data_IF_666593328665
#
_entry.id   IF_666593328665
#
_cell.length_a   1.000
_cell.length_b   1.000
_cell.length_c   1.000
_cell.angle_alpha   90.00
_cell.angle_beta   90.00
_cell.angle_gamma   90.00
#
_symmetry.space_group_name_H-M   'P 1'
#
loop_
_entity.id
_entity.type
_entity.pdbx_description
1 polymer ?
#
# COMPACT_ATOMS: atom_id res chain seq x y z
N UNK A 1 27.07 -11.12 -3.14
CA UNK A 1 27.56 -10.31 -2.52
C UNK A 1 27.26 -8.88 -2.15
N UNK A 2 27.71 -7.77 -1.47
CA UNK A 2 27.40 -6.31 -1.44
C UNK A 2 28.49 -5.70 -1.73
N UNK A 3 28.04 -4.74 -2.76
CA UNK A 3 29.33 -3.72 -3.55
C UNK A 3 28.75 -2.51 -2.85
N UNK A 4 30.13 -1.27 -3.21
CA UNK A 4 29.61 0.16 -2.83
C UNK A 4 28.82 0.30 -4.25
N UNK A 5 27.87 1.38 -3.71
CA UNK A 5 26.90 1.70 -5.26
C UNK A 5 25.64 0.61 -5.20
N UNK A 6 25.62 -0.51 -4.17
CA UNK A 6 24.04 -1.17 -4.26
C UNK A 6 23.62 -0.48 -3.24
N UNK A 7 21.84 -1.12 -3.30
CA UNK A 7 20.77 -0.43 -2.64
C UNK A 7 20.48 -1.38 -2.04
N UNK A 8 20.78 -1.43 -0.89
CA UNK A 8 20.78 -3.09 0.01
C UNK A 8 19.66 -2.26 1.31
N UNK A 9 18.30 -3.30 1.75
CA UNK A 9 17.52 -3.25 2.82
C UNK A 9 18.40 -4.10 4.15
N UNK A 10 18.52 -3.43 5.36
CA UNK A 10 18.56 -4.12 6.35
C UNK A 10 17.97 -4.61 7.63
N UNK A 11 17.23 -5.47 7.87
CA UNK A 11 16.42 -5.38 8.89
C UNK A 11 16.80 -6.15 9.90
N UNK A 12 16.83 -5.83 11.24
CA UNK A 12 17.14 -5.48 12.60
C UNK A 12 15.51 -5.91 13.38
N UNK A 13 15.45 -6.93 13.81
CA UNK A 13 14.13 -6.40 14.96
C UNK A 13 13.24 -5.99 14.21
N UNK A 14 12.35 -5.12 14.72
CA UNK A 14 11.31 -4.48 14.13
C UNK A 14 12.30 -2.90 13.39
N UNK A 15 13.27 -2.56 12.98
CA UNK A 15 13.72 -1.85 12.42
C UNK A 15 14.25 -2.22 11.00
N UNK A 16 13.45 -1.55 9.97
CA UNK A 16 13.90 -1.75 8.52
C UNK A 16 14.78 -0.26 7.78
N UNK A 17 15.90 -0.83 7.74
CA UNK A 17 16.54 0.45 7.09
C UNK A 17 16.86 0.10 5.55
N UNK A 18 16.88 1.19 4.31
CA UNK A 18 16.49 0.88 3.14
C UNK A 18 17.37 2.33 3.04
N UNK A 19 18.99 1.70 2.22
CA UNK A 19 20.20 2.95 1.44
C UNK A 19 21.02 2.20 0.61
N UNK A 20 21.73 3.25 0.01
CA UNK A 20 22.79 3.03 -0.44
C UNK A 20 24.27 2.86 0.08
N UNK A 21 24.80 2.13 -0.43
CA UNK A 21 26.25 1.55 0.19
C UNK A 21 27.38 2.72 -0.58
N UNK A 22 27.58 3.52 0.51
CA UNK A 22 28.88 4.58 0.50
C UNK A 22 30.29 3.68 0.48
N UNK A 23 30.58 2.93 1.54
CA UNK A 23 31.36 2.12 1.80
C UNK A 23 31.54 1.09 2.58
N UNK A 24 32.76 0.14 2.10
CA UNK A 24 32.98 -1.34 2.93
C UNK A 24 34.00 -0.92 3.55
N UNK A 25 34.17 -1.29 5.20
CA UNK A 25 35.93 -1.12 5.28
C UNK A 25 35.76 -2.63 6.44
N UNK A 26 36.99 -2.81 6.87
CA UNK A 26 36.89 -3.85 7.67
C UNK A 26 36.02 -4.33 8.90
N UNK A 27 35.51 -3.89 9.55
CA UNK A 27 34.45 -3.72 10.39
C UNK A 27 32.88 -3.55 10.16
N UNK A 28 32.86 -2.84 8.91
CA UNK A 28 31.57 -2.33 9.00
C UNK A 28 31.01 -1.89 7.31
N UNK A 29 30.04 -1.68 6.88
CA UNK A 29 29.12 -0.99 5.56
C UNK A 29 28.82 0.34 6.15
N UNK A 30 29.27 1.11 5.57
CA UNK A 30 29.03 2.74 5.41
C UNK A 30 27.18 2.38 4.66
N UNK A 31 26.27 3.21 5.12
CA UNK A 31 25.00 3.18 3.92
C UNK A 31 24.35 4.64 4.01
N UNK A 32 24.05 5.57 3.09
CA UNK A 32 23.08 6.77 3.12
C UNK A 32 21.32 6.00 3.30
N UNK A 33 21.40 6.35 3.99
CA UNK A 33 19.11 6.17 3.97
C UNK A 33 18.44 6.58 3.01
N UNK A 34 18.02 6.20 2.33
CA UNK A 34 17.16 6.69 0.98
C UNK A 34 15.85 6.82 1.72
N UNK A 35 15.10 7.83 0.81
CA UNK A 35 13.35 8.03 1.37
C UNK A 35 12.82 6.88 0.58
N UNK A 36 12.11 6.19 1.04
CA UNK A 36 11.42 5.32 0.80
C UNK A 36 9.98 4.89 1.35
N UNK A 37 8.35 4.21 0.89
CA UNK A 37 7.46 4.71 1.34
C UNK A 37 6.99 4.72 2.74
N UNK A 38 8.13 3.44 3.44
CA UNK A 38 7.98 3.74 4.41
C UNK A 38 8.76 4.41 5.95
N UNK A 39 9.65 5.12 5.01
CA UNK A 39 10.31 6.06 5.63
C UNK A 39 9.53 7.78 5.45
N UNK A 40 8.76 7.73 4.95
CA UNK A 40 7.74 8.83 4.54
C UNK A 40 6.62 8.80 5.46
N UNK A 41 6.42 7.70 5.67
CA UNK A 41 4.92 7.69 6.64
C UNK A 41 5.00 7.33 8.14
N UNK A 42 6.63 6.98 8.20
CA UNK A 42 7.04 6.59 9.86
C UNK A 42 7.04 7.60 10.34
N UNK A 43 8.81 8.08 9.45
CA UNK A 43 9.51 9.27 10.06
C UNK A 43 9.52 10.45 9.70
N UNK A 44 9.19 10.56 8.02
CA UNK A 44 9.42 11.81 7.63
C UNK A 44 10.63 12.75 7.22
N UNK A 45 11.44 11.76 7.74
CA UNK A 45 13.52 12.13 7.82
C UNK A 45 13.92 10.96 7.35
N UNK A 46 15.07 11.30 6.48
CA UNK A 46 15.56 10.31 5.72
C UNK A 46 17.20 10.89 5.44
N UNK A 47 17.94 10.03 4.47
CA UNK A 47 19.02 10.67 4.42
C UNK A 47 20.56 10.59 5.48
N UNK A 48 20.14 9.69 6.06
CA UNK A 48 20.88 10.01 7.31
C UNK A 48 22.10 8.57 7.11
N UNK A 49 23.39 8.81 7.62
CA UNK A 49 24.39 7.65 7.51
C UNK A 49 24.44 6.47 8.63
N UNK A 50 24.16 5.19 8.35
CA UNK A 50 24.24 4.45 9.24
C UNK A 50 25.61 3.39 9.12
N UNK A 51 26.32 3.05 10.15
CA UNK A 51 26.95 2.38 9.94
C UNK A 51 26.45 0.86 10.72
N UNK A 52 26.48 0.24 9.16
CA UNK A 52 26.33 -1.34 9.92
C UNK A 52 27.21 -2.24 10.22
N UNK A 53 27.52 -3.46 11.69
CA UNK A 53 28.47 -4.04 11.39
C UNK A 53 28.78 -5.19 10.61
N UNK A 54 30.10 -5.65 9.87
CA UNK A 54 29.92 -6.86 8.85
C UNK A 54 29.12 -8.22 9.62
N UNK A 55 29.19 -8.24 10.54
CA UNK A 55 28.93 -9.82 11.09
C UNK A 55 27.18 -9.82 11.19
N UNK A 56 26.39 -8.59 10.28
CA UNK A 56 24.82 -8.34 10.12
C UNK A 56 25.14 -9.79 9.03
N UNK A 57 25.98 -9.50 8.20
CA UNK A 57 26.14 -10.35 6.81
C UNK A 57 25.75 -11.70 7.26
N UNK A 58 25.80 -12.49 8.61
CA UNK A 58 25.31 -13.84 9.23
C UNK A 58 24.74 -13.87 9.99
N UNK A 59 24.37 -12.87 10.45
CA UNK A 59 23.10 -12.72 11.61
C UNK A 59 21.73 -12.48 11.26
N UNK A 60 21.54 -11.17 10.34
CA UNK A 60 20.18 -10.20 9.87
C UNK A 60 20.20 -10.94 8.72
N UNK A 61 18.45 -10.31 7.90
CA UNK A 61 18.44 -10.88 6.97
C UNK A 61 18.57 -9.13 6.24
N UNK A 62 19.95 -9.11 5.43
CA UNK A 62 20.44 -8.70 4.52
C UNK A 62 19.90 -8.69 2.71
N UNK A 63 18.37 -7.85 2.06
CA UNK A 63 18.48 -7.74 1.15
C UNK A 63 18.83 -6.77 -0.02
N UNK A 64 19.67 -7.17 -1.21
CA UNK A 64 19.93 -6.74 -2.21
C UNK A 64 19.30 -5.96 -3.41
N UNK A 65 18.99 -4.76 -3.19
CA UNK A 65 18.05 -4.37 -4.75
C UNK A 65 18.54 -3.82 -6.21
N UNK A 66 19.88 -4.15 -6.09
CA UNK A 66 20.84 -3.91 -7.18
C UNK A 66 21.67 -5.50 -7.45
N UNK A 67 21.62 -6.03 -7.04
CA UNK A 67 22.07 -7.41 -7.39
C UNK A 67 22.44 -7.83 -8.61
N UNK A 68 23.85 -7.91 -9.21
CA UNK A 68 23.92 -8.35 -10.94
C UNK A 68 23.67 -7.56 -11.24
N UNK A 69 23.54 -6.31 -11.03
CA UNK A 69 22.97 -4.80 -12.21
C UNK A 69 21.02 -4.85 -12.57
N UNK A 70 20.87 -6.13 -11.87
CA UNK A 70 19.04 -6.03 -11.79
C UNK A 70 18.77 -4.73 -10.80
N UNK A 71 18.29 -4.05 -11.31
CA UNK A 71 18.07 -2.52 -10.67
C UNK A 71 16.41 -2.04 -10.54
N UNK A 72 15.49 -3.50 -11.06
CA UNK A 72 13.77 -3.11 -11.16
C UNK A 72 13.40 -3.77 -9.67
N UNK A 73 12.53 -3.08 -9.02
CA UNK A 73 11.73 -4.35 -8.22
C UNK A 73 10.10 -4.55 -8.25
N UNK A 74 9.31 -4.97 -7.75
CA UNK A 74 8.38 -5.09 -7.92
C UNK A 74 7.79 -4.02 -6.59
N UNK A 75 6.36 -3.06 -7.39
CA UNK A 75 5.75 -2.19 -6.65
C UNK A 75 4.55 -2.28 -6.91
N UNK A 76 3.53 -1.98 -5.60
CA UNK A 76 2.43 -1.89 -5.39
C UNK A 76 1.30 -1.06 -5.01
N UNK A 77 0.13 -0.73 -5.78
CA UNK A 77 -0.75 0.12 -5.85
C UNK A 77 -2.36 -0.15 -5.35
N UNK A 78 -2.79 -0.16 -3.88
CA UNK A 78 -4.20 -0.70 -3.87
C UNK A 78 -5.11 0.35 -3.38
N UNK A 79 -6.08 0.17 -4.33
CA UNK A 79 -7.26 0.92 -4.45
C UNK A 79 -8.15 0.53 -4.25
N UNK A 80 -8.89 0.31 -3.11
CA UNK A 80 -10.23 -0.18 -2.53
C UNK A 80 -11.50 0.48 -3.25
N UNK A 81 -12.60 -0.22 -3.93
CA UNK A 81 -13.83 -0.08 -4.60
C UNK A 81 -15.06 -0.14 -3.98
N UNK A 82 -16.36 -0.17 -3.97
CA UNK A 82 -17.10 -0.48 -3.61
C UNK A 82 -17.84 -1.99 -4.39
N UNK A 83 -18.64 -2.56 -3.11
CA UNK A 83 -18.97 -3.83 -3.50
C UNK A 83 -20.00 -3.94 -5.22
N UNK A 84 -20.96 -2.88 -5.17
CA UNK A 84 -21.41 -2.82 -6.36
C UNK A 84 -20.62 -2.00 -7.31
N UNK A 85 -19.38 -1.37 -7.46
CA UNK A 85 -18.59 -1.48 -8.54
C UNK A 85 -18.49 -2.30 -9.49
N UNK A 86 -18.09 -2.05 -11.01
CA UNK A 86 -17.60 -3.16 -11.89
C UNK A 86 -16.45 -3.13 -12.25
N UNK A 87 -16.00 -4.12 -10.94
CA UNK A 87 -14.43 -4.35 -10.68
C UNK A 87 -13.70 -4.88 -11.72
N UNK A 88 -14.34 -5.72 -12.66
CA UNK A 88 -13.81 -6.18 -14.08
C UNK A 88 -13.04 -5.32 -15.05
N UNK A 89 -13.69 -3.56 -14.95
CA UNK A 89 -13.42 -2.53 -15.79
C UNK A 89 -12.40 -1.86 -15.18
N UNK A 90 -12.44 -1.59 -13.90
CA UNK A 90 -11.46 -1.29 -12.87
C UNK A 90 -10.52 -1.85 -13.17
N UNK A 91 -10.05 -3.19 -12.75
CA UNK A 91 -9.04 -4.07 -13.17
C UNK A 91 -8.18 -3.86 -14.64
N UNK A 92 -9.10 -3.62 -15.69
CA UNK A 92 -8.84 -3.49 -17.23
C UNK A 92 -7.73 -1.93 -17.25
N UNK A 93 -8.84 -1.02 -16.36
CA UNK A 93 -8.47 0.67 -16.58
C UNK A 93 -6.87 0.41 -15.90
N UNK A 94 -7.06 -0.29 -14.46
CA UNK A 94 -5.80 -0.16 -13.75
C UNK A 94 -4.30 -0.83 -14.73
N UNK A 95 -4.78 -1.87 -15.31
CA UNK A 95 -3.70 -2.64 -16.29
C UNK A 95 -3.15 -2.17 -17.02
N UNK A 96 -4.24 -1.21 -17.72
CA UNK A 96 -3.81 -0.72 -19.41
C UNK A 96 -2.93 0.34 -18.69
N UNK A 97 -3.15 1.23 -17.80
CA UNK A 97 -1.95 2.35 -17.14
C UNK A 97 -0.73 1.54 -16.47
N UNK A 98 -1.04 0.50 -15.44
CA UNK A 98 0.57 0.25 -15.77
C UNK A 98 1.41 -0.44 -16.95
N UNK A 99 0.84 -0.82 -17.73
CA UNK A 99 1.30 -1.12 -19.12
C UNK A 99 1.92 -0.04 -19.71
N UNK A 100 1.72 1.16 -19.39
CA UNK A 100 2.19 2.23 -20.19
C UNK A 100 3.76 2.24 -19.74
N UNK A 101 3.42 2.69 -18.18
CA UNK A 101 4.22 2.93 -17.14
C UNK A 101 5.75 2.06 -16.96
N UNK A 102 5.43 0.71 -16.78
CA UNK A 102 5.55 -0.17 -16.50
C UNK A 102 6.77 -0.34 -18.25
N UNK A 103 6.52 -0.27 -19.07
CA UNK A 103 7.16 -1.15 -20.32
C UNK A 103 8.49 -1.03 -20.09
N UNK A 104 9.16 0.15 -20.39
CA UNK A 104 10.68 0.43 -19.87
C UNK A 104 11.28 -0.61 -19.39
N UNK A 105 10.70 -0.26 -18.34
CA UNK A 105 11.05 -1.07 -16.73
C UNK A 105 11.05 -2.93 -16.99
N UNK A 106 9.79 -3.51 -17.85
CA UNK A 106 9.81 -4.87 -18.12
C UNK A 106 10.44 -5.49 -19.23
N UNK A 107 10.59 -4.64 -20.44
CA UNK A 107 11.80 -5.12 -21.10
C UNK A 107 13.07 -4.87 -20.51
N UNK A 108 13.43 -3.78 -19.65
CA UNK A 108 14.93 -3.92 -19.32
C UNK A 108 15.25 -5.28 -18.08
N UNK A 109 13.79 -5.40 -17.57
CA UNK A 109 14.22 -6.86 -16.62
C UNK A 109 14.15 -8.17 -17.53
N UNK A 110 13.56 -8.06 -18.44
CA UNK A 110 13.37 -9.50 -18.98
C UNK A 110 15.11 -9.64 -19.22
N UNK A 111 15.56 -8.57 -20.10
CA UNK A 111 16.98 -8.85 -20.82
C UNK A 111 17.76 -9.11 -19.37
N UNK A 112 17.65 -8.47 -18.36
CA UNK A 112 19.04 -8.77 -17.48
C UNK A 112 18.39 -10.43 -16.49
N UNK A 113 17.24 -10.43 -16.40
CA UNK A 113 16.63 -11.64 -15.81
C UNK A 113 17.44 -12.89 -16.70
N UNK A 114 17.22 -12.86 -18.21
CA UNK A 114 18.07 -13.87 -19.44
C UNK A 114 19.64 -13.70 -19.10
N UNK A 115 20.11 -13.23 -18.78
CA UNK A 115 21.23 -13.18 -18.21
C UNK A 115 21.86 -13.59 -17.23
N UNK A 116 20.90 -13.30 -16.01
CA UNK A 116 20.98 -13.97 -14.82
C UNK A 116 20.87 -15.30 -15.19
N UNK A 117 20.14 -15.88 -15.71
CA UNK A 117 19.41 -17.40 -15.98
C UNK A 117 20.77 -17.94 -15.71
N UNK A 118 21.41 -18.19 -16.67
CA UNK A 118 22.73 -19.01 -16.75
C UNK A 118 23.78 -19.04 -15.07
N UNK A 119 23.67 -18.31 -14.59
CA UNK A 119 24.05 -18.37 -13.01
C UNK A 119 23.32 -18.95 -12.04
N UNK A 120 22.32 -18.33 -12.34
CA UNK A 120 21.00 -18.91 -10.64
C UNK A 120 19.91 -19.90 -11.32
N UNK A 121 19.96 -20.11 -12.50
CA UNK A 121 19.38 -21.10 -12.88
C UNK A 121 17.70 -20.62 -12.53
N UNK A 122 17.40 -19.66 -12.65
CA UNK A 122 16.18 -18.68 -12.51
C UNK A 122 14.95 -19.09 -13.55
N UNK A 123 13.62 -20.02 -12.83
CA UNK A 123 13.00 -20.17 -13.81
C UNK A 123 12.29 -18.62 -14.62
N UNK A 124 11.56 -19.21 -15.49
CA UNK A 124 11.27 -17.97 -16.32
C UNK A 124 9.70 -17.34 -15.88
N UNK A 125 10.11 -16.15 -15.14
CA UNK A 125 8.93 -15.38 -14.34
C UNK A 125 8.32 -14.14 -15.30
N UNK A 126 7.04 -14.22 -15.15
CA UNK A 126 6.39 -13.46 -15.88
C UNK A 126 6.85 -11.87 -15.26
N UNK A 127 7.02 -11.03 -16.26
CA UNK A 127 7.34 -9.41 -15.96
C UNK A 127 6.37 -8.32 -16.15
N UNK A 128 5.58 -8.44 -16.77
CA UNK A 128 4.52 -8.04 -16.98
C UNK A 128 3.31 -7.31 -15.71
N UNK A 129 3.01 -5.96 -15.90
CA UNK A 129 2.24 -5.43 -14.58
C UNK A 129 0.94 -7.11 -14.88
N UNK A 130 0.77 -6.90 -12.89
CA UNK A 130 -0.49 -8.19 -12.70
C UNK A 130 -1.50 -7.02 -11.96
N UNK A 131 -2.48 -7.74 -12.15
CA UNK A 131 -3.86 -6.43 -11.59
C UNK A 131 -4.58 -8.13 -10.55
N UNK A 132 -4.33 -7.55 -8.82
CA UNK A 132 -5.27 -8.76 -8.72
C UNK A 132 -6.57 -8.21 -8.27
N UNK A 133 -7.46 -8.71 -7.40
CA UNK A 133 -8.70 -8.81 -7.21
C UNK A 133 -8.88 -9.37 -6.09
N UNK A 134 -9.05 -8.61 -4.91
CA UNK A 134 -9.21 -9.17 -3.68
C UNK A 134 -10.59 -8.62 -2.61
N UNK A 135 -11.32 -9.54 -2.03
CA UNK A 135 -12.05 -8.88 -1.20
C UNK A 135 -12.30 -8.88 -0.58
N UNK A 136 -12.27 -7.71 0.52
CA UNK A 136 -12.25 -7.17 2.18
C UNK A 136 -13.17 -7.03 3.00
N UNK A 137 -13.66 -6.69 3.82
CA UNK A 137 -14.38 -6.40 4.69
C UNK A 137 -14.94 -4.56 4.33
N UNK A 138 -13.71 -3.86 4.14
CA UNK A 138 -14.35 -2.40 3.30
C UNK A 138 -14.73 -2.30 1.97
N UNK A 139 -14.69 -3.43 1.16
CA UNK A 139 -14.83 -3.49 -0.15
C UNK A 139 -13.94 -4.32 -1.08
N UNK A 140 -13.72 -3.74 -2.40
CA UNK A 140 -13.09 -4.80 -3.53
C UNK A 140 -11.68 -3.77 -3.48
N UNK A 141 -10.60 -4.79 -3.02
CA UNK A 141 -9.44 -4.01 -3.34
C UNK A 141 -8.89 -4.42 -4.88
N UNK A 142 -8.68 -3.44 -5.20
CA UNK A 142 -7.73 -3.44 -6.98
C UNK A 142 -6.00 -3.46 -6.75
N UNK A 143 -6.05 -4.36 -6.50
CA UNK A 143 -4.32 -4.30 -6.59
C UNK A 143 -3.32 -4.72 -7.22
N UNK A 144 -2.82 -3.61 -7.71
CA UNK A 144 -2.07 -3.22 -9.27
C UNK A 144 -0.39 -3.67 -8.78
N UNK A 145 0.09 -4.39 -9.37
CA UNK A 145 1.95 -4.84 -9.70
C UNK A 145 2.16 -4.36 -10.15
N UNK A 146 3.12 -3.53 -10.61
CA UNK A 146 4.42 -3.51 -11.93
C UNK A 146 5.56 -3.25 -11.40
N UNK A 147 6.33 -3.28 -12.60
CA UNK A 147 8.55 -3.29 -12.36
C UNK A 147 7.99 -1.79 -12.31
N UNK A 148 9.64 -1.56 -11.28
CA UNK A 148 9.64 0.24 -11.50
C UNK A 148 10.85 -0.03 -11.09
N UNK A 149 12.22 0.79 -11.28
CA UNK A 149 13.84 1.31 -10.49
C UNK A 149 13.36 1.57 -9.30
N UNK A 150 14.65 0.35 -8.56
CA UNK A 150 14.09 0.74 -6.97
C UNK A 150 15.06 2.20 -6.31
N UNK A 151 14.79 2.89 -7.62
CA UNK A 151 15.58 4.61 -7.07
C UNK A 151 14.32 5.25 -7.58
N UNK A 152 13.37 5.19 -7.77
CA UNK A 152 12.50 5.47 -8.47
C UNK A 152 11.03 5.31 -7.85
N UNK A 153 11.17 4.36 -7.25
CA UNK A 153 9.99 3.88 -6.93
C UNK A 153 8.60 5.05 -6.29
N UNK A 154 9.26 5.44 -5.44
CA UNK A 154 8.18 6.74 -4.89
C UNK A 154 7.51 7.22 -5.62
N UNK A 155 8.76 8.10 -6.58
CA UNK A 155 8.30 8.67 -7.57
C UNK A 155 7.02 8.46 -8.79
N UNK A 156 7.63 7.30 -8.86
CA UNK A 156 6.31 6.44 -10.29
C UNK A 156 5.38 5.96 -9.09
N UNK A 157 5.37 5.71 -8.18
CA UNK A 157 3.85 5.23 -7.06
C UNK A 157 3.11 6.60 -7.16
N UNK A 158 3.71 7.80 -6.88
CA UNK A 158 2.92 8.79 -6.75
C UNK A 158 2.14 9.72 -7.92
N UNK A 159 2.96 9.15 -9.11
CA UNK A 159 2.47 9.55 -10.47
C UNK A 159 1.16 8.54 -10.59
N UNK A 160 1.43 7.31 -10.63
CA UNK A 160 0.52 6.25 -11.04
C UNK A 160 -0.77 6.16 -10.15
N UNK A 161 -0.90 6.61 -9.16
CA UNK A 161 -1.57 6.66 -8.04
C UNK A 161 -3.09 7.20 -8.09
N UNK A 162 -2.73 8.59 -8.26
CA UNK A 162 -3.64 9.64 -8.64
C UNK A 162 -4.44 9.36 -10.47
N UNK A 163 -3.29 9.11 -11.43
CA UNK A 163 -4.10 8.35 -12.49
C UNK A 163 -5.11 7.18 -12.59
N UNK A 164 -4.58 6.23 -11.66
CA UNK A 164 -5.73 5.21 -11.91
C UNK A 164 -6.89 5.99 -11.19
N UNK A 165 -6.77 6.54 -9.80
CA UNK A 165 -7.50 7.11 -9.07
C UNK A 165 -8.54 8.03 -9.85
N UNK A 166 -8.31 8.75 -10.63
CA UNK A 166 -8.52 9.99 -11.52
C UNK A 166 -9.87 9.19 -12.91
N UNK A 167 -8.63 7.95 -13.31
CA UNK A 167 -9.66 7.13 -14.15
C UNK A 167 -11.02 6.45 -13.86
N UNK A 168 -10.63 5.91 -12.55
CA UNK A 168 -11.90 5.41 -11.59
C UNK A 168 -13.01 6.56 -11.51
N UNK A 169 -12.67 7.63 -11.31
CA UNK A 169 -13.79 8.97 -10.56
C UNK A 169 -14.49 9.14 -11.90
N UNK A 170 -14.09 9.08 -13.07
CA UNK A 170 -14.49 9.35 -14.34
C UNK A 170 -15.94 8.32 -15.10
N UNK A 171 -15.64 7.29 -14.31
CA UNK A 171 -16.33 5.96 -14.34
C UNK A 171 -17.87 6.28 -13.79
N UNK A 172 -18.89 6.25 -13.93
CA UNK A 172 -20.36 6.18 -13.34
C UNK A 172 -20.77 5.06 -12.46
N UNK A 173 -19.89 3.68 -13.19
CA UNK A 173 -19.99 2.23 -12.57
C UNK A 173 -18.72 1.55 -11.69
N UNK A 174 -17.74 2.94 -11.38
CA UNK A 174 -16.89 2.46 -10.58
C UNK A 174 -16.91 3.35 -9.23
N UNK A 175 -17.19 2.98 -7.85
CA UNK A 175 -16.84 3.99 -6.70
C UNK A 175 -16.10 3.72 -5.84
N UNK A 176 -15.41 4.69 -5.25
CA UNK A 176 -14.18 4.60 -4.43
C UNK A 176 -14.60 4.24 -2.65
N UNK A 177 -14.36 3.07 -2.43
CA UNK A 177 -14.78 2.76 -0.92
C UNK A 177 -14.24 3.75 -0.09
N UNK A 178 -15.19 4.25 0.56
CA UNK A 178 -14.76 5.11 2.22
C UNK A 178 -14.66 4.03 3.19
N UNK A 179 -14.32 4.12 3.97
CA UNK A 179 -14.54 3.89 5.48
C UNK A 179 -16.44 3.91 6.18
N UNK A 180 -16.98 3.26 5.78
CA UNK A 180 -18.09 3.55 6.16
C UNK A 180 -18.61 3.08 7.25
N UNK A 181 -19.34 2.96 8.22
CA UNK A 181 -20.03 2.46 9.39
C UNK A 181 -21.90 2.40 9.34
N UNK A 182 -22.40 1.60 9.06
CA UNK A 182 -23.75 1.51 8.83
C UNK A 182 -24.38 1.49 10.19
N UNK A 183 -25.03 2.41 10.57
CA UNK A 183 -25.92 2.61 12.05
C UNK A 183 -27.09 2.08 11.74
N UNK A 184 -27.56 0.98 12.22
CA UNK A 184 -28.92 0.31 12.06
C UNK A 184 -29.39 0.89 13.72
N UNK A 185 -30.37 2.20 13.70
CA UNK A 185 -30.77 2.47 14.83
C UNK A 185 -31.86 2.01 14.72
N UNK A 186 -32.24 0.68 15.48
CA UNK A 186 -33.60 0.43 15.35
C UNK A 186 -34.24 1.49 16.76
N UNK A 187 -34.88 2.33 15.91
CA UNK A 187 -36.34 2.62 17.03
C UNK A 187 -36.73 1.89 17.53
N UNK A 188 -36.86 1.57 18.54
CA UNK A 188 -37.91 0.31 19.59
C UNK A 188 -38.25 1.76 19.72
N UNK A 189 -39.92 1.91 19.48
CA UNK A 189 -40.79 2.66 19.69
C UNK A 189 -41.74 2.45 20.76
N UNK A 190 -41.18 1.84 21.42
CA UNK A 190 -40.91 1.14 23.12
C UNK A 190 -40.44 1.45 23.96
N UNK A 191 -39.57 2.44 24.19
CA UNK A 191 -38.83 2.91 25.16
C UNK A 191 -38.83 4.04 25.93
N UNK A 192 -40.51 4.26 25.84
CA UNK A 192 -41.53 4.66 26.86
C UNK A 192 -42.71 3.83 26.77
N UNK A 193 -43.41 3.23 27.58
CA UNK A 193 -44.65 2.60 27.66
C UNK A 193 -45.54 3.60 27.41
N UNK A 194 -47.24 3.02 26.76
CA UNK A 194 -48.10 3.27 26.13
C UNK A 194 -48.36 4.62 26.89
N UNK A 195 -48.10 5.81 25.50
CA UNK A 195 -48.33 7.39 26.68
C UNK A 195 -49.97 6.82 27.08
N UNK A 196 -50.22 7.51 28.37
CA UNK A 196 -50.85 7.27 28.90
C UNK A 196 -52.09 8.38 28.48
N UNK A 197 -52.92 7.41 27.90
CA UNK A 197 -54.19 8.96 27.41
C UNK A 197 -54.83 9.45 28.38
N UNK A 198 -54.71 10.74 28.23
CA UNK A 198 -55.05 11.78 29.40
C UNK A 198 -56.10 11.41 29.37
N UNK A 199 -56.95 10.37 29.45
CA UNK A 199 -58.26 10.62 29.83
C UNK A 199 -58.40 9.71 31.17
N UNK A 200 -57.34 8.97 31.76
CA UNK A 200 -57.75 8.81 33.26
C UNK A 200 -56.72 9.34 34.19
N UNK A 201 -56.12 10.85 33.97
CA UNK A 201 -55.67 10.98 35.31
C UNK A 201 -56.48 11.72 36.07
N UNK A 202 -56.39 11.35 37.35
CA UNK A 202 -57.20 11.62 38.47
C UNK A 202 -57.85 13.29 38.21
N UNK A 203 -58.59 14.08 38.88
CA UNK A 203 -58.60 15.51 38.58
C UNK A 203 -58.07 16.18 39.38
N UNK A 204 -57.30 15.71 40.54
CA UNK A 204 -56.94 15.82 41.59
C UNK A 204 -55.76 16.81 41.40
N UNK A 205 -54.91 16.06 40.13
CA UNK A 205 -53.09 16.22 39.73
C UNK A 205 -53.66 17.17 38.41
N UNK A 206 -54.36 17.73 37.87
CA UNK A 206 -54.72 18.89 36.50
C UNK A 206 -54.02 20.09 37.43
N UNK A 207 -55.02 20.23 38.64
CA UNK A 207 -54.32 21.64 39.08
C UNK A 207 -53.28 22.01 39.61
N UNK A 208 -52.28 20.60 40.03
CA UNK A 208 -51.17 21.26 40.21
C UNK A 208 -50.07 21.14 39.20
N UNK A 209 -49.93 21.18 37.98
CA UNK A 209 -49.54 21.40 36.62
C UNK A 209 -50.18 22.42 36.39
N UNK A 210 -50.75 23.39 36.69
CA UNK A 210 -51.22 24.64 36.38
C UNK A 210 -50.70 25.80 37.21
N UNK A 211 -50.26 25.79 38.45
CA UNK A 211 -49.92 26.43 39.19
C UNK A 211 -48.16 26.05 39.45
N UNK A 212 -47.21 25.79 38.14
CA UNK A 212 -45.54 26.32 37.81
C UNK A 212 -45.64 26.35 36.93
#
# INVERSE_FOLDING_TARGET
>A
SIQVGDRIKVNKGNVETVGDVLDISLFKITIREDITYTSYTVNRRSGRIFFIPNNYIFSELISNYTHSGLRTVWDGIDITITFDSNHKKAQKIARDILKHYSKGYTDITRKQLSKMRNKYQLRATGVEPRVFTFVEPQGIVISSWYLTNSYAALVLRSTISPEILDAFMKEDDIHIAYPTQQININRTDNAYGPAMKRKNLPKDLEDEIIQR
#
